data_IF_791626245732
#
_entry.id   IF_791626245732
#
_cell.length_a   1.000
_cell.length_b   1.000
_cell.length_c   1.000
_cell.angle_alpha   90.00
_cell.angle_beta   90.00
_cell.angle_gamma   90.00
#
_symmetry.space_group_name_H-M   'P 1'
#
loop_
_entity.id
_entity.type
_entity.pdbx_description
1 polymer ?
#
# COMPACT_ATOMS: atom_id res chain seq x y z
N UNK A 1 -9.06 4.81 -22.02
CA UNK A 1 -7.60 5.75 -21.23
C UNK A 1 -8.06 5.62 -19.95
N UNK A 2 -9.18 5.50 -19.27
CA UNK A 2 -9.42 6.00 -17.98
C UNK A 2 -8.79 4.79 -17.16
N UNK A 3 -9.00 3.39 -17.69
CA UNK A 3 -9.27 1.99 -16.95
C UNK A 3 -7.84 1.90 -16.59
N UNK A 4 -6.98 2.65 -17.65
CA UNK A 4 -5.61 1.91 -17.58
C UNK A 4 -4.73 3.38 -16.41
N UNK A 5 -5.42 4.61 -16.08
CA UNK A 5 -5.38 5.49 -14.50
C UNK A 5 -5.77 4.64 -13.85
N UNK A 6 -7.07 4.38 -13.68
CA UNK A 6 -7.27 3.51 -12.38
C UNK A 6 -6.75 2.74 -12.05
N UNK A 7 -6.08 1.72 -12.75
CA UNK A 7 -5.01 0.45 -12.63
C UNK A 7 -3.70 1.28 -11.90
N UNK A 8 -3.34 2.66 -12.47
CA UNK A 8 -1.43 2.80 -12.30
C UNK A 8 -2.11 3.27 -10.90
N UNK A 9 -3.08 4.04 -10.70
CA UNK A 9 -3.57 4.46 -9.10
C UNK A 9 -3.79 3.48 -7.98
N UNK A 10 -4.50 2.21 -8.20
CA UNK A 10 -4.21 1.36 -7.28
C UNK A 10 -2.75 1.04 -7.19
N UNK A 11 -1.53 0.84 -8.20
CA UNK A 11 -0.48 0.33 -7.87
C UNK A 11 0.11 1.14 -7.21
N UNK A 12 0.24 2.71 -7.51
CA UNK A 12 0.98 3.59 -7.22
C UNK A 12 1.12 4.40 -6.30
N UNK A 13 -0.44 4.30 -5.31
CA UNK A 13 -0.99 5.51 -4.58
C UNK A 13 -0.61 4.84 -3.24
N UNK A 14 -1.08 3.51 -2.80
CA UNK A 14 -0.59 2.64 -1.44
C UNK A 14 1.26 2.91 -1.44
N UNK A 15 1.89 2.92 -2.42
CA UNK A 15 3.14 2.99 -2.41
C UNK A 15 3.98 4.47 -1.62
N UNK A 16 3.29 5.67 -3.12
CA UNK A 16 3.30 6.78 -2.74
C UNK A 16 2.89 7.01 -0.75
N UNK A 17 1.71 6.78 -0.56
CA UNK A 17 1.37 6.99 0.74
C UNK A 17 2.42 6.16 1.72
N UNK A 18 2.63 4.79 1.68
CA UNK A 18 3.73 4.17 2.41
C UNK A 18 4.86 5.52 2.21
N UNK A 19 5.26 5.95 1.86
CA UNK A 19 6.48 6.81 1.42
C UNK A 19 6.29 8.45 2.21
N UNK A 20 4.80 8.53 2.09
CA UNK A 20 4.56 10.03 2.65
C UNK A 20 4.40 9.35 4.39
N UNK A 21 4.15 8.78 4.75
CA UNK A 21 3.85 7.64 6.21
C UNK A 21 5.45 7.71 6.76
N UNK A 22 6.29 7.02 5.85
CA UNK A 22 7.83 7.41 6.24
C UNK A 22 8.62 8.90 6.69
N UNK A 23 8.11 9.83 5.22
CA UNK A 23 8.44 10.34 5.48
C UNK A 23 7.67 12.07 7.23
N UNK A 24 6.99 11.11 7.24
CA UNK A 24 6.29 11.79 8.84
C UNK A 24 7.11 10.72 10.04
N UNK A 25 7.77 10.25 9.72
CA UNK A 25 8.09 9.70 10.89
C UNK A 25 7.17 8.55 11.43
N UNK A 26 6.23 7.91 10.79
CA UNK A 26 5.09 7.17 11.02
C UNK A 26 5.48 5.85 11.19
N UNK A 27 5.98 5.18 12.31
CA UNK A 27 6.31 3.37 12.13
C UNK A 27 7.47 3.75 12.19
N UNK A 28 7.97 2.29 12.28
CA UNK A 28 9.75 1.97 12.67
C UNK A 28 10.60 2.52 11.45
N UNK A 29 11.77 2.98 11.74
CA UNK A 29 12.75 3.21 10.59
C UNK A 29 13.77 2.35 10.67
N UNK A 30 13.59 0.85 9.78
CA UNK A 30 14.52 -0.40 9.74
C UNK A 30 14.82 -0.89 8.12
N UNK A 31 15.95 -1.97 8.49
CA UNK A 31 15.57 -2.59 6.67
C UNK A 31 14.44 -3.15 6.69
N UNK A 32 13.53 -2.94 7.52
CA UNK A 32 12.10 -4.10 7.16
C UNK A 32 11.21 -3.29 6.61
N UNK A 33 11.32 -1.36 6.44
CA UNK A 33 10.74 -0.51 5.96
C UNK A 33 10.67 -0.83 4.66
N UNK A 34 12.05 -0.71 3.44
CA UNK A 34 12.10 -1.08 2.41
C UNK A 34 11.37 -2.51 1.87
N UNK A 35 11.18 -3.50 2.92
CA UNK A 35 10.84 -4.70 2.85
C UNK A 35 8.94 -4.59 2.80
N UNK A 36 8.47 -3.56 3.53
CA UNK A 36 7.36 -3.34 3.36
C UNK A 36 6.79 -2.81 2.09
N UNK A 37 7.62 -1.66 1.67
CA UNK A 37 7.37 -1.02 0.36
C UNK A 37 7.08 -1.61 -0.87
N UNK A 38 8.17 -2.82 -0.86
CA UNK A 38 8.21 -3.96 -1.74
C UNK A 38 6.81 -4.80 -1.84
N UNK A 39 6.47 -5.46 -0.86
CA UNK A 39 5.13 -6.04 -0.54
C UNK A 39 4.31 -5.52 -0.51
N UNK A 40 4.03 -4.32 0.18
CA UNK A 40 2.92 -3.45 -0.72
C UNK A 40 2.80 -3.35 -2.14
N UNK A 41 3.64 -2.82 -2.66
CA UNK A 41 3.57 -2.34 -4.12
C UNK A 41 3.42 -4.21 -5.02
N UNK A 42 4.01 -5.07 -4.16
CA UNK A 42 3.74 -6.52 -4.63
C UNK A 42 2.18 -6.87 -5.12
N UNK A 43 1.29 -6.55 -3.58
CA UNK A 43 0.27 -6.71 -2.83
C UNK A 43 -0.91 -5.84 -4.07
N UNK A 44 -0.30 -4.57 -4.16
CA UNK A 44 -1.20 -3.47 -5.11
C UNK A 44 -1.07 -3.87 -6.74
N UNK A 45 -0.11 -4.67 -7.07
CA UNK A 45 0.47 -6.14 -8.32
C UNK A 45 -0.71 -6.54 -8.51
N UNK A 46 -0.75 -7.36 -7.32
CA UNK A 46 -1.68 -8.17 -7.48
C UNK A 46 -3.51 -8.39 -7.57
N UNK A 47 -3.40 -7.02 -7.07
CA UNK A 47 -5.00 -6.74 -6.51
C UNK A 47 -5.43 -5.75 -7.96
N UNK A 48 -4.50 -5.58 -9.14
CA UNK A 48 -4.81 -5.02 -10.26
C UNK A 48 -5.35 -6.25 -11.73
N UNK A 49 -5.20 -7.33 -10.47
CA UNK A 49 -6.18 -8.34 -11.35
C UNK A 49 -7.29 -8.85 -11.04
N UNK A 50 -7.57 -8.09 -9.70
CA UNK A 50 -9.15 -8.40 -9.48
C UNK A 50 -10.36 -7.80 -10.56
N UNK A 51 -11.19 -8.63 -10.98
CA UNK A 51 -12.30 -7.86 -11.52
C UNK A 51 -13.03 -6.91 -10.72
N UNK A 52 -13.77 -6.00 -11.61
CA UNK A 52 -14.28 -4.92 -11.03
C UNK A 52 -15.96 -5.21 -10.84
N UNK A 53 -15.59 -6.57 -11.06
CA UNK A 53 -17.25 -7.57 -10.64
C UNK A 53 -17.35 -7.62 -9.50
N UNK A 54 -16.20 -7.96 -9.11
CA UNK A 54 -16.50 -8.49 -7.21
C UNK A 54 -16.23 -7.45 -6.55
N UNK A 55 -15.25 -6.40 -6.87
CA UNK A 55 -14.76 -5.15 -5.51
C UNK A 55 -14.94 -4.12 -6.73
N UNK A 56 -15.46 -3.02 -6.61
CA UNK A 56 -15.16 -1.58 -7.03
C UNK A 56 -13.58 -1.09 -6.65
N UNK A 57 -12.70 -0.31 -8.03
CA UNK A 57 -11.60 -0.27 -7.55
C UNK A 57 -10.94 0.68 -6.78
N UNK A 58 -12.27 1.85 -6.60
CA UNK A 58 -12.36 2.60 -5.35
C UNK A 58 -12.22 2.04 -4.13
N UNK A 59 -12.58 0.82 -3.75
CA UNK A 59 -12.48 -0.08 -2.42
C UNK A 59 -11.48 -1.05 -2.15
N UNK A 60 -10.96 -1.44 -3.52
CA UNK A 60 -9.48 -1.79 -3.66
C UNK A 60 -8.39 -1.09 -2.98
N UNK A 61 -8.55 0.49 -3.49
CA UNK A 61 -7.43 1.12 -3.14
C UNK A 61 -8.07 1.49 -1.93
N UNK A 62 -8.81 1.99 -1.32
CA UNK A 62 -9.10 2.44 0.00
C UNK A 62 -8.47 1.32 0.99
N UNK A 63 -8.83 -0.40 0.94
CA UNK A 63 -8.52 -1.16 1.73
C UNK A 63 -7.02 -1.50 1.06
N UNK A 64 -6.38 -1.25 0.42
CA UNK A 64 -4.62 -1.20 0.77
C UNK A 64 -4.15 0.03 1.46
N UNK A 65 -5.11 0.99 1.42
CA UNK A 65 -4.46 2.17 2.03
C UNK A 65 -4.60 2.05 3.76
N UNK A 66 -5.88 1.33 3.59
CA UNK A 66 -6.12 0.91 5.17
C UNK A 66 -5.28 -0.06 5.69
N UNK A 67 -5.03 -1.43 5.00
CA UNK A 67 -3.83 -2.36 5.13
C UNK A 67 -1.88 -1.43 5.02
N UNK A 68 -2.07 -0.65 4.31
CA UNK A 68 -0.45 0.22 4.69
C UNK A 68 -0.31 0.66 5.92
N UNK A 69 -1.30 1.55 6.28
CA UNK A 69 -1.67 2.32 7.53
C UNK A 69 -1.23 1.57 8.17
N UNK A 70 -2.33 0.58 8.84
CA UNK A 70 -2.46 -0.64 9.88
C UNK A 70 -0.85 -1.43 9.55
N UNK A 71 -0.02 -1.80 8.58
CA UNK A 71 1.31 -2.61 8.76
C UNK A 71 2.04 -1.24 9.18
N UNK A 72 2.02 -0.13 9.12
CA UNK A 72 3.39 1.09 9.74
C UNK A 72 2.68 1.30 11.44
N UNK A 73 1.62 1.06 11.69
CA UNK A 73 0.45 1.33 13.07
C UNK A 73 1.19 0.00 13.74
N UNK A 74 0.96 -1.82 13.48
CA UNK A 74 1.04 -2.58 14.12
C UNK A 74 2.44 -2.89 14.06
N UNK A 75 3.46 -2.75 12.93
CA UNK A 75 4.71 -3.17 13.03
C UNK A 75 5.22 -2.81 14.32
N UNK A 76 5.20 -4.04 15.27
CA UNK A 76 5.99 -4.11 16.93
C UNK A 76 7.29 -3.17 16.97
N UNK A 77 7.12 -2.04 17.32
CA UNK A 77 8.19 -1.07 18.43
C UNK A 77 9.06 -2.54 18.69
N UNK A 78 9.63 -4.00 18.68
CA UNK A 78 10.97 -4.17 19.16
C UNK A 78 11.90 -4.11 18.62
N UNK A 79 12.66 -3.11 20.21
CA UNK A 79 13.73 -2.68 20.06
C UNK A 79 14.59 -3.97 19.63
N UNK A 80 15.17 -3.21 18.50
CA UNK A 80 16.61 -4.03 17.48
C UNK A 80 17.98 -3.60 18.75
#
# INVERSE_FOLDING_TARGET
MEIFFKKLGIVLLPSLFWIGLTALNFGAQSLANLIELVVIFCLSILCVFIPEHFISSKYVVIILLIITFLTRLLMPIIPE
#
